data_IF_344363499992
#
_entry.id   IF_344363499992
#
_cell.length_a   1.000
_cell.length_b   1.000
_cell.length_c   1.000
_cell.angle_alpha   90.00
_cell.angle_beta   90.00
_cell.angle_gamma   90.00
#
_symmetry.space_group_name_H-M   'P 1'
#
loop_
_entity.id
_entity.type
_entity.pdbx_description
1 polymer ?
#
# COMPACT_ATOMS: atom_id res chain seq x y z
N UNK A 1 0.00 5.15 18.84
CA UNK A 1 0.68 6.61 17.97
C UNK A 1 0.33 6.33 16.65
N UNK A 2 -0.58 7.05 15.68
CA UNK A 2 -0.55 7.26 14.58
C UNK A 2 0.63 7.26 14.36
N UNK A 3 1.28 6.88 13.06
CA UNK A 3 2.73 6.80 12.77
C UNK A 3 2.86 7.39 11.63
N UNK A 4 1.12 7.34 10.86
CA UNK A 4 1.36 8.12 9.52
C UNK A 4 0.08 9.29 9.18
N UNK A 5 0.55 10.44 8.51
CA UNK A 5 -1.36 10.86 8.26
C UNK A 5 -1.48 10.64 6.53
N UNK A 6 -2.19 9.72 6.72
CA UNK A 6 -3.25 9.60 5.32
C UNK A 6 -3.46 10.82 4.96
N UNK A 7 -3.19 10.92 3.13
CA UNK A 7 -3.63 12.24 2.55
C UNK A 7 -4.71 12.25 1.56
N UNK A 8 -4.26 10.93 0.89
CA UNK A 8 -4.81 10.58 -0.22
C UNK A 8 -5.12 8.71 -0.43
N UNK A 9 -6.32 8.49 -1.29
CA UNK A 9 -6.27 6.88 -1.52
C UNK A 9 -6.80 7.06 -3.06
N UNK A 10 -5.92 6.40 -4.06
CA UNK A 10 -6.54 5.73 -4.79
C UNK A 10 -6.40 5.14 -5.30
N UNK A 11 -7.74 4.06 -5.77
CA UNK A 11 -7.76 2.79 -6.33
C UNK A 11 -8.51 2.84 -7.74
N UNK A 12 -7.77 2.07 -8.64
CA UNK A 12 -8.31 1.81 -10.11
C UNK A 12 -8.11 0.35 -10.62
N UNK A 13 -9.22 -0.34 -11.17
CA UNK A 13 -10.45 0.64 -11.20
C UNK A 13 -11.92 0.69 -9.99
N UNK A 14 -11.93 1.90 -9.96
CA UNK A 14 -12.56 1.81 -8.74
C UNK A 14 -13.73 3.04 -8.98
N UNK A 15 -14.71 2.95 -9.02
CA UNK A 15 -16.23 4.19 -9.40
C UNK A 15 -17.00 3.99 -8.59
N UNK A 16 -16.97 3.61 -6.90
CA UNK A 16 -17.88 4.08 -5.92
C UNK A 16 -16.64 4.15 -4.80
N UNK A 17 -17.60 4.55 -3.77
CA UNK A 17 -16.82 4.82 -2.13
C UNK A 17 -16.76 2.87 -1.77
N UNK A 18 -17.17 1.80 -2.60
CA UNK A 18 -17.08 0.58 -2.15
C UNK A 18 -16.70 -0.13 -3.27
N UNK A 19 -15.37 0.02 -3.22
CA UNK A 19 -14.21 -0.59 -4.26
C UNK A 19 -14.70 -1.93 -4.41
N UNK A 20 -15.16 -2.80 -5.10
CA UNK A 20 -14.91 -3.85 -5.72
C UNK A 20 -14.47 -5.01 -6.57
N UNK A 21 -13.34 -5.21 -6.22
CA UNK A 21 -12.37 -5.86 -6.97
C UNK A 21 -12.63 -7.16 -7.40
N UNK A 22 -12.13 -7.50 -9.03
CA UNK A 22 -13.15 -8.60 -9.55
C UNK A 22 -11.61 -8.99 -9.95
N UNK A 23 -11.94 -10.68 -9.17
CA UNK A 23 -10.73 -11.55 -9.76
C UNK A 23 -10.38 -11.71 -11.03
N UNK A 24 -8.93 -11.71 -11.35
CA UNK A 24 -8.70 -11.92 -12.69
C UNK A 24 -8.59 -10.23 -13.08
N UNK A 25 -8.85 -9.73 -12.24
CA UNK A 25 -8.72 -7.86 -13.05
C UNK A 25 -7.85 -7.53 -12.40
N UNK A 26 -6.83 -6.28 -13.63
CA UNK A 26 -5.67 -5.54 -13.21
C UNK A 26 -6.50 -4.23 -12.36
N UNK A 27 -5.63 -4.33 -11.05
CA UNK A 27 -6.18 -2.63 -10.22
C UNK A 27 -4.62 -2.22 -10.14
N UNK A 28 -5.03 -1.13 -9.59
CA UNK A 28 -3.33 -0.43 -9.44
C UNK A 28 -4.03 0.58 -8.00
N UNK A 29 -3.47 0.95 -7.03
CA UNK A 29 -3.38 1.25 -5.90
C UNK A 29 -2.19 2.51 -5.59
N UNK A 30 -2.62 4.00 -5.06
CA UNK A 30 -1.47 5.13 -5.02
C UNK A 30 -2.25 5.39 -3.88
N UNK A 31 -1.33 5.45 -2.82
CA UNK A 31 -1.54 5.97 -1.38
C UNK A 31 -0.35 7.64 -1.45
N UNK A 32 -0.87 8.70 -0.71
CA UNK A 32 -0.31 9.61 -0.32
C UNK A 32 -0.54 9.96 0.70
N UNK A 33 0.85 9.91 1.41
CA UNK A 33 0.87 10.19 3.16
C UNK A 33 1.69 10.84 3.57
N UNK A 34 1.52 11.29 4.70
CA UNK A 34 3.07 12.13 5.35
C UNK A 34 3.42 11.02 6.79
N UNK A 35 4.53 10.66 6.64
CA UNK A 35 5.28 10.09 7.34
C UNK A 35 4.80 11.05 9.25
N UNK A 36 4.67 10.86 10.24
CA UNK A 36 5.20 11.23 11.43
C UNK A 36 6.15 10.72 12.29
N UNK A 37 6.49 9.53 11.88
CA UNK A 37 7.73 9.06 12.69
C UNK A 37 8.77 8.99 11.68
N UNK A 38 10.19 8.77 12.13
CA UNK A 38 11.28 7.94 11.24
C UNK A 38 11.10 6.57 11.12
N UNK A 39 10.99 5.97 9.81
CA UNK A 39 10.62 4.17 9.61
C UNK A 39 12.03 3.46 8.68
N UNK A 40 12.62 3.05 9.79
CA UNK A 40 13.49 1.93 8.96
C UNK A 40 12.46 0.85 7.98
N UNK A 41 12.06 1.01 6.64
CA UNK A 41 11.33 0.00 6.20
C UNK A 41 11.62 -1.25 5.56
N UNK A 42 12.46 -2.15 7.23
CA UNK A 42 12.59 -3.48 7.33
C UNK A 42 11.74 -4.23 7.44
N UNK A 43 10.72 -3.76 8.36
CA UNK A 43 9.63 -4.40 9.23
C UNK A 43 8.38 -4.03 8.69
N UNK A 44 7.90 -5.57 8.77
CA UNK A 44 6.29 -5.42 8.37
C UNK A 44 5.75 -5.84 9.17
N UNK A 45 4.37 -5.40 9.58
CA UNK A 45 4.01 -6.44 10.90
C UNK A 45 2.43 -5.62 10.06
N UNK A 46 1.44 -7.22 10.09
CA UNK A 46 0.00 -7.06 10.20
C UNK A 46 -0.80 -7.43 11.16
N UNK A 47 -1.92 -6.36 11.08
CA UNK A 47 -2.81 -7.28 12.49
C UNK A 47 -4.32 -7.24 11.70
N UNK A 48 -4.64 -8.28 12.39
CA UNK A 48 -6.31 -8.93 12.26
C UNK A 48 -7.24 -8.28 11.22
N UNK A 49 -7.56 -9.33 9.84
CA UNK A 49 -8.45 -9.31 9.17
C UNK A 49 -8.50 -10.77 8.00
N UNK A 50 -9.20 -11.24 7.63
CA UNK A 50 -9.28 -12.41 6.76
C UNK A 50 -8.26 -12.24 5.82
N UNK A 51 -7.23 -12.84 6.02
CA UNK A 51 -5.92 -13.08 5.45
C UNK A 51 -5.92 -12.97 3.69
N UNK A 52 -5.71 -12.06 2.90
CA UNK A 52 -4.57 -12.71 1.76
C UNK A 52 -3.58 -12.08 1.97
N UNK A 53 -2.54 -13.25 1.90
CA UNK A 53 -1.81 -13.29 1.76
C UNK A 53 -0.26 -12.52 0.84
N UNK A 54 -0.86 -11.26 0.62
CA UNK A 54 -0.18 -10.32 -0.70
C UNK A 54 1.43 -10.50 0.04
N UNK A 55 2.53 -11.57 -1.48
CA UNK A 55 3.69 -11.62 -0.87
C UNK A 55 4.03 -10.37 -1.63
N UNK A 56 4.46 -9.33 -1.00
CA UNK A 56 5.05 -8.36 -0.90
C UNK A 56 6.77 -8.30 -1.77
N UNK A 57 6.85 -7.99 -3.10
CA UNK A 57 7.89 -8.40 -3.57
C UNK A 57 9.18 -8.31 -2.74
N UNK A 58 10.34 -9.66 -2.92
CA UNK A 58 11.71 -9.18 -1.84
C UNK A 58 12.15 -7.86 -2.06
N UNK A 59 12.17 -6.83 -2.47
CA UNK A 59 12.63 -5.60 -2.01
C UNK A 59 11.39 -4.75 -1.13
N UNK A 60 10.77 -5.28 -0.72
CA UNK A 60 9.76 -4.72 0.39
C UNK A 60 8.69 -3.53 -0.56
N UNK A 61 7.96 -2.11 0.70
CA UNK A 61 7.47 -1.49 -0.38
C UNK A 61 8.23 -0.35 -0.69
N UNK A 62 9.46 -0.06 -0.36
CA UNK A 62 10.03 0.75 -0.61
C UNK A 62 10.84 0.67 -2.13
N UNK A 63 10.80 0.37 -3.08
CA UNK A 63 10.87 -0.17 -4.64
C UNK A 63 9.52 0.60 -5.28
N UNK A 64 8.40 0.72 -4.33
CA UNK A 64 6.92 1.44 -4.80
C UNK A 64 6.75 2.71 -4.24
N UNK A 65 7.67 2.98 -3.83
CA UNK A 65 7.52 4.69 -3.11
C UNK A 65 8.29 5.84 -3.61
N UNK A 66 7.65 6.72 -3.49
CA UNK A 66 8.62 8.31 -3.84
C UNK A 66 7.89 9.36 -3.08
N UNK A 67 9.11 9.75 -2.14
CA UNK A 67 10.49 9.24 -2.06
C UNK A 67 10.82 8.07 -1.99
N UNK A 68 12.01 7.37 -2.18
CA UNK A 68 12.24 5.91 -2.08
C UNK A 68 12.63 6.20 -0.26
N UNK A 69 12.73 4.65 0.22
CA UNK A 69 13.36 5.00 1.70
C UNK A 69 14.57 5.50 2.24
N UNK A 70 15.31 5.85 2.77
CA UNK A 70 13.99 5.77 4.30
C UNK A 70 12.94 6.65 4.71
N UNK A 71 12.04 6.04 5.16
CA UNK A 71 11.17 6.79 5.53
C UNK A 71 11.27 7.42 6.89
N UNK A 72 11.22 8.96 6.35
CA UNK A 72 11.72 10.67 7.41
C UNK A 72 10.40 11.14 7.71
N UNK A 73 10.13 11.64 9.23
CA UNK A 73 9.54 12.16 9.45
C UNK A 73 8.97 13.39 9.20
N UNK A 74 7.75 13.99 8.72
CA UNK A 74 7.70 15.33 8.27
C UNK A 74 7.44 15.51 6.24
N UNK A 75 8.07 14.10 5.92
CA UNK A 75 8.19 13.96 4.46
C UNK A 75 6.99 13.35 3.88
N UNK A 76 6.34 13.62 2.96
CA UNK A 76 5.12 13.04 2.19
C UNK A 76 5.89 12.04 1.21
N UNK A 77 5.37 10.91 1.28
CA UNK A 77 5.15 9.59 -0.07
C UNK A 77 4.14 9.34 -0.80
N UNK A 78 4.66 8.81 -1.87
CA UNK A 78 3.47 8.54 -2.74
C UNK A 78 4.07 6.53 -2.56
N UNK A 79 2.97 5.87 -2.18
CA UNK A 79 2.95 4.45 -2.47
C UNK A 79 2.16 4.11 -3.50
N UNK A 80 2.85 3.69 -4.61
CA UNK A 80 2.18 3.28 -6.39
C UNK A 80 2.61 1.50 -6.54
N UNK A 81 1.69 0.64 -6.44
CA UNK A 81 1.06 -0.85 -6.85
C UNK A 81 0.41 -1.16 -8.02
N UNK A 82 0.65 -2.08 -8.85
CA UNK A 82 -0.43 -2.36 -9.51
C UNK A 82 -0.06 -3.98 -9.51
N UNK A 83 -0.90 -4.55 -9.81
CA UNK A 83 -1.39 -6.20 -10.31
C UNK A 83 -2.33 -6.25 -10.22
N UNK A 84 -2.66 -8.03 -10.23
CA UNK A 84 -3.79 -8.62 -10.77
C UNK A 84 -4.23 -9.28 -9.66
N UNK A 85 -5.20 -8.97 -9.43
CA UNK A 85 -6.30 -9.95 -8.41
C UNK A 85 -6.36 -11.20 -8.40
N UNK A 86 -5.71 -11.93 -7.94
CA UNK A 86 -6.11 -13.61 -7.90
C UNK A 86 -6.93 -13.84 -8.34
N UNK A 87 -7.09 -15.38 -8.96
CA UNK A 87 -8.47 -16.56 -9.34
C UNK A 87 -9.15 -16.85 -8.46
N UNK A 88 -8.06 -17.24 -7.41
CA UNK A 88 -8.29 -17.95 -5.91
C UNK A 88 -7.76 -17.41 -5.26
N UNK A 89 -8.53 -17.31 -3.79
CA UNK A 89 -8.50 -17.24 -2.35
C UNK A 89 -7.52 -18.21 -2.09
N UNK A 90 -6.44 -18.51 -2.10
CA UNK A 90 -5.19 -19.28 -1.38
C UNK A 90 -5.08 -18.63 -0.16
#
# INVERSE_FOLDING_TARGET
PNDTNLLKLDVSPCDSDRCILKRGSHVSITIKFKALTDVDAGGHKVEHGERILVLLPQNGLCIHMNPSCPIKAGVEYIYSYSGTVPNTAE
#
